data_IF_410292775227
#
_entry.id   IF_410292775227
#
_cell.length_a   1.000
_cell.length_b   1.000
_cell.length_c   1.000
_cell.angle_alpha   90.00
_cell.angle_beta   90.00
_cell.angle_gamma   90.00
#
_symmetry.space_group_name_H-M   'P 1'
#
loop_
_entity.id
_entity.type
_entity.pdbx_description
1 polymer ?
#
# COMPACT_ATOMS: atom_id res chain seq x y z
N UNK A 1 -10.15 -26.00 -9.97
CA UNK A 1 -9.37 -24.50 -10.09
C UNK A 1 -9.79 -23.56 -8.98
N UNK A 2 -8.99 -23.70 -7.94
CA UNK A 2 -9.41 -23.41 -6.36
C UNK A 2 -10.48 -22.29 -6.68
N UNK A 3 -11.68 -21.82 -5.93
CA UNK A 3 -12.33 -20.81 -5.87
C UNK A 3 -11.95 -19.83 -4.40
N UNK A 4 -11.41 -18.65 -4.89
CA UNK A 4 -11.38 -17.58 -3.25
C UNK A 4 -12.45 -16.67 -3.37
N UNK A 5 -12.65 -17.06 -2.19
CA UNK A 5 -13.83 -16.33 -1.62
C UNK A 5 -13.93 -15.28 -0.64
N UNK A 6 -14.53 -14.00 -0.44
CA UNK A 6 -14.32 -13.64 0.66
C UNK A 6 -15.66 -13.90 1.65
N UNK A 7 -14.66 -13.65 2.99
CA UNK A 7 -15.67 -14.61 4.07
C UNK A 7 -16.84 -13.01 4.45
N UNK A 8 -16.97 -11.73 3.34
CA UNK A 8 -17.98 -11.26 2.94
C UNK A 8 -19.30 -11.23 2.36
N UNK A 9 -20.15 -10.30 2.12
CA UNK A 9 -21.26 -9.96 1.30
C UNK A 9 -20.57 -9.33 0.15
N UNK A 10 -21.24 -9.94 -1.34
CA UNK A 10 -20.20 -8.54 -2.51
C UNK A 10 -21.14 -7.36 -1.98
N UNK A 11 -21.78 -6.77 -1.42
CA UNK A 11 -22.27 -5.48 -0.93
C UNK A 11 -21.54 -5.01 -0.28
N UNK A 12 -20.91 -5.85 1.51
CA UNK A 12 -19.45 -5.13 1.98
C UNK A 12 -18.38 -5.23 1.27
N UNK A 13 -18.38 -6.35 0.27
CA UNK A 13 -16.99 -5.84 -0.52
C UNK A 13 -16.99 -4.44 -1.50
N UNK A 14 -18.11 -4.54 -2.03
CA UNK A 14 -18.48 -3.46 -2.94
C UNK A 14 -18.40 -1.81 -2.28
N UNK A 15 -18.57 -1.95 -1.19
CA UNK A 15 -18.62 -0.83 -0.28
C UNK A 15 -17.16 -0.50 0.53
N UNK A 16 -16.45 -1.62 0.38
CA UNK A 16 -14.62 -1.30 0.86
C UNK A 16 -14.00 -0.91 -0.11
N UNK A 17 -14.31 -1.57 -1.30
CA UNK A 17 -13.43 -1.04 -2.41
C UNK A 17 -13.73 0.24 -2.89
N UNK A 18 -15.39 0.58 -2.81
CA UNK A 18 -15.65 2.09 -3.29
C UNK A 18 -15.32 3.22 -2.27
N UNK A 19 -15.32 2.97 -0.63
CA UNK A 19 -14.45 3.54 -0.14
C UNK A 19 -13.15 3.91 -0.34
N UNK A 20 -11.94 2.65 -0.74
CA UNK A 20 -10.80 2.64 -1.01
C UNK A 20 -10.28 3.59 -1.90
N UNK A 21 -11.25 3.26 -3.03
CA UNK A 21 -11.13 3.92 -4.28
C UNK A 21 -11.40 5.58 -4.01
N UNK A 22 -12.37 5.92 -3.30
CA UNK A 22 -12.76 7.45 -3.44
C UNK A 22 -11.39 8.04 -2.04
N UNK A 23 -10.64 7.37 -1.32
CA UNK A 23 -9.56 7.35 -0.58
C UNK A 23 -8.61 7.71 -0.99
N UNK A 24 -8.09 6.81 -2.28
CA UNK A 24 -6.99 6.78 -3.24
C UNK A 24 -7.10 8.39 -3.68
N UNK A 25 -8.25 8.31 -4.67
CA UNK A 25 -9.13 9.41 -5.01
C UNK A 25 -8.56 11.36 -4.73
N UNK A 26 -9.23 10.76 -3.37
CA UNK A 26 -9.11 11.97 -2.33
C UNK A 26 -7.71 11.81 -2.58
N UNK A 27 -6.69 11.27 -1.73
CA UNK A 27 -5.29 11.77 -1.59
C UNK A 27 -4.81 11.91 -2.84
N UNK A 28 -4.83 11.45 -3.95
CA UNK A 28 -4.06 11.88 -5.36
C UNK A 28 -4.61 13.21 -5.65
N UNK A 29 -5.82 13.48 -5.27
CA UNK A 29 -6.36 15.11 -5.49
C UNK A 29 -5.64 16.16 -4.60
N UNK A 30 -5.37 15.89 -3.30
CA UNK A 30 -4.46 16.37 -2.76
C UNK A 30 -2.98 16.51 -3.06
N UNK A 31 -2.82 15.50 -3.20
CA UNK A 31 -0.94 15.70 -3.76
C UNK A 31 -0.89 16.21 -5.16
N UNK A 32 -1.72 16.06 -6.19
CA UNK A 32 -1.72 16.59 -7.47
C UNK A 32 -1.82 18.54 -6.97
N UNK A 33 -2.63 18.88 -5.88
CA UNK A 33 -2.68 20.25 -5.54
C UNK A 33 -2.15 20.98 -4.62
N UNK A 34 -1.11 20.05 -4.18
CA UNK A 34 0.03 20.68 -3.11
C UNK A 34 0.86 21.40 -3.67
N UNK A 35 1.06 22.80 -3.24
CA UNK A 35 2.19 23.73 -3.56
C UNK A 35 2.83 24.12 -2.07
N UNK A 36 4.05 23.25 -2.35
CA UNK A 36 5.19 23.49 -1.91
C UNK A 36 5.15 21.73 -0.62
N UNK A 37 6.60 21.90 0.08
CA UNK A 37 7.02 20.92 0.74
C UNK A 37 6.74 20.59 2.10
N UNK A 38 4.91 20.53 2.07
CA UNK A 38 4.29 20.03 3.25
C UNK A 38 4.70 18.19 2.74
N UNK A 39 5.16 17.63 2.75
CA UNK A 39 5.66 16.35 1.80
C UNK A 39 4.80 15.14 2.59
N UNK A 40 4.81 15.33 4.05
CA UNK A 40 3.71 14.19 4.44
C UNK A 40 2.86 15.46 5.83
N UNK A 41 1.44 14.65 5.25
CA UNK A 41 0.54 14.90 6.29
C UNK A 41 -0.15 13.80 7.02
N UNK A 42 -0.48 13.89 8.54
CA UNK A 42 -0.91 12.69 9.01
C UNK A 42 -2.22 11.88 8.74
N UNK A 43 -3.17 12.67 7.99
CA UNK A 43 -4.40 12.59 7.59
C UNK A 43 -4.51 11.43 6.65
N UNK A 44 -2.92 11.24 5.84
CA UNK A 44 -2.60 9.67 5.03
C UNK A 44 -2.32 8.42 6.03
N UNK A 45 -2.11 8.59 7.02
CA UNK A 45 -1.51 7.91 7.98
C UNK A 45 -2.55 7.55 8.87
N UNK A 46 -3.49 6.97 8.84
CA UNK A 46 -4.39 7.08 9.94
C UNK A 46 -4.36 6.21 10.77
N UNK A 47 -3.96 4.73 10.69
CA UNK A 47 -3.19 3.86 11.66
C UNK A 47 -2.30 4.09 12.38
N UNK A 48 -1.54 5.37 12.05
CA UNK A 48 -0.29 5.68 12.56
C UNK A 48 -0.29 6.32 14.20
N UNK A 49 0.39 6.23 14.93
CA UNK A 49 -0.01 7.31 16.44
C UNK A 49 0.75 8.04 15.91
N UNK A 50 0.28 9.59 16.29
CA UNK A 50 0.97 10.75 16.66
C UNK A 50 2.36 11.09 16.28
N UNK A 51 3.15 10.53 17.75
CA UNK A 51 4.25 10.42 17.92
C UNK A 51 4.89 9.78 16.62
N UNK A 52 4.85 8.52 16.54
CA UNK A 52 5.34 7.91 15.61
C UNK A 52 5.49 8.55 14.10
N UNK A 53 4.10 9.16 14.04
CA UNK A 53 3.91 9.35 12.58
C UNK A 53 4.96 11.25 12.26
N UNK A 54 5.25 11.84 13.84
CA UNK A 54 6.02 12.99 13.53
C UNK A 54 7.53 12.31 13.40
N UNK A 55 8.15 11.43 14.17
CA UNK A 55 9.05 10.78 14.01
C UNK A 55 9.50 9.89 12.88
N UNK A 56 8.72 9.59 12.26
CA UNK A 56 8.66 8.97 10.74
C UNK A 56 9.12 10.26 10.13
N UNK A 57 8.42 11.27 10.22
CA UNK A 57 8.08 12.31 9.12
C UNK A 57 9.30 12.69 9.21
N UNK A 58 10.12 13.21 10.32
CA UNK A 58 11.26 13.74 10.53
C UNK A 58 12.55 12.73 9.79
N UNK A 59 12.35 11.62 9.94
CA UNK A 59 13.22 10.93 9.01
C UNK A 59 13.57 10.92 7.65
N UNK A 60 12.19 10.55 7.14
CA UNK A 60 12.73 11.32 5.83
C UNK A 60 12.42 12.17 5.46
N UNK A 61 12.20 13.87 6.20
CA UNK A 61 12.79 14.81 5.60
C UNK A 61 14.12 14.57 5.97
N UNK A 62 14.87 13.94 6.77
CA UNK A 62 16.55 14.10 7.31
C UNK A 62 16.90 12.97 5.64
N UNK A 63 16.38 12.38 5.32
CA UNK A 63 16.77 11.44 4.31
C UNK A 63 16.38 11.69 2.84
N UNK A 64 15.70 12.95 2.65
CA UNK A 64 15.34 13.18 1.32
C UNK A 64 15.79 13.28 0.13
N UNK A 65 16.75 13.96 0.46
CA UNK A 65 17.85 13.74 -0.98
C UNK A 65 18.48 12.37 -1.41
N UNK A 66 18.86 11.15 -0.51
CA UNK A 66 18.50 9.63 -0.59
C UNK A 66 18.04 9.41 -1.41
N UNK A 67 16.68 10.02 -0.58
CA UNK A 67 15.78 9.07 -1.41
C UNK A 67 15.25 9.23 -3.06
N UNK A 68 15.61 10.71 -3.23
CA UNK A 68 15.28 11.65 -4.67
C UNK A 68 16.14 10.93 -5.27
N UNK A 69 17.07 9.84 -5.50
CA UNK A 69 18.30 9.28 -6.15
C UNK A 69 17.33 7.93 -6.52
N UNK A 70 16.54 7.50 -6.30
CA UNK A 70 15.61 6.26 -6.29
C UNK A 70 15.21 6.81 -7.90
N UNK A 71 15.33 5.29 -8.24
CA UNK A 71 14.76 5.25 -10.20
C UNK A 71 13.56 4.88 -10.35
N UNK A 72 13.09 3.88 -9.34
CA UNK A 72 12.13 3.41 -9.09
C UNK A 72 11.21 3.52 -8.43
N UNK A 73 9.77 2.87 -7.84
CA UNK A 73 9.22 2.73 -6.66
C UNK A 73 9.53 1.19 -5.82
N UNK A 74 10.41 0.44 -6.10
CA UNK A 74 10.92 -0.52 -5.72
C UNK A 74 12.06 -0.09 -4.60
N UNK A 75 12.90 0.51 -5.77
CA UNK A 75 14.35 1.34 -5.05
C UNK A 75 13.50 2.23 -3.84
N UNK A 76 12.38 3.13 -3.91
CA UNK A 76 12.11 3.76 -2.89
C UNK A 76 11.74 2.92 -1.84
N UNK A 77 10.83 1.70 -1.91
CA UNK A 77 10.42 0.93 -1.02
C UNK A 77 11.07 0.38 -0.15
N UNK A 78 12.36 -0.65 -0.76
CA UNK A 78 13.85 -1.10 -0.35
C UNK A 78 14.18 -0.01 0.55
N UNK A 79 14.56 1.23 -0.38
CA UNK A 79 15.64 2.50 0.79
C UNK A 79 14.86 2.80 1.97
N UNK A 80 13.23 2.86 1.50
CA UNK A 80 12.59 2.87 2.98
C UNK A 80 12.60 2.39 3.79
N UNK A 81 12.60 1.24 3.81
CA UNK A 81 12.65 -0.28 4.50
C UNK A 81 14.15 -0.39 5.43
N UNK A 82 15.20 0.13 4.48
CA UNK A 82 16.17 0.21 4.78
C UNK A 82 16.39 1.47 5.66
N UNK A 83 15.91 2.71 6.09
CA UNK A 83 15.80 4.08 6.75
C UNK A 83 14.91 3.47 8.13
N UNK A 84 13.73 2.65 7.91
CA UNK A 84 13.06 2.08 8.98
C UNK A 84 13.46 1.39 9.68
N UNK A 85 14.25 0.38 9.10
CA UNK A 85 14.94 -0.54 10.10
C UNK A 85 16.50 -0.38 10.67
N UNK A 86 17.09 1.00 10.03
CA UNK A 86 18.18 1.18 10.53
C UNK A 86 17.84 2.71 11.95
N UNK A 87 16.50 2.99 11.63
CA UNK A 87 15.91 3.94 12.74
C UNK A 87 15.46 3.70 14.00
N UNK A 88 14.95 2.39 14.34
CA UNK A 88 14.57 1.65 15.30
C UNK A 88 12.93 2.06 16.04
N UNK A 89 12.61 2.85 15.02
CA UNK A 89 11.16 3.27 15.25
C UNK A 89 9.98 2.72 15.34
N UNK A 90 9.38 2.20 16.01
CA UNK A 90 8.42 1.39 16.55
C UNK A 90 6.75 2.23 16.23
N UNK A 91 6.06 1.39 15.58
CA UNK A 91 4.87 1.63 15.55
C UNK A 91 4.61 2.17 13.30
N UNK A 92 5.87 2.30 13.30
CA UNK A 92 5.69 2.20 11.68
C UNK A 92 5.50 1.16 10.97
N UNK A 93 4.54 0.48 10.19
CA UNK A 93 4.11 -0.84 9.63
C UNK A 93 4.62 -0.61 8.17
N UNK A 94 4.25 -1.74 7.52
CA UNK A 94 4.33 -2.20 6.28
C UNK A 94 3.75 -0.74 5.42
N UNK A 95 2.37 -0.67 5.76
CA UNK A 95 1.05 0.15 4.94
C UNK A 95 1.96 1.80 4.65
N UNK A 96 2.86 2.12 6.12
CA UNK A 96 3.19 3.18 6.38
C UNK A 96 4.45 3.35 4.96
N UNK A 97 5.32 2.55 5.62
CA UNK A 97 6.21 2.44 4.59
C UNK A 97 5.96 2.30 3.08
N UNK A 98 5.09 1.52 2.36
CA UNK A 98 4.72 1.94 1.28
C UNK A 98 3.98 2.98 0.69
N UNK A 99 2.97 3.70 2.16
CA UNK A 99 2.01 4.89 1.85
C UNK A 99 2.76 5.82 1.12
N UNK A 100 4.21 5.82 2.26
CA UNK A 100 5.38 6.94 1.70
C UNK A 100 5.97 7.19 0.66
N UNK A 101 6.39 5.58 0.44
CA UNK A 101 6.69 5.51 -1.24
C UNK A 101 5.65 5.78 -2.23
N UNK A 102 4.48 5.71 -2.34
CA UNK A 102 3.16 6.13 -3.11
C UNK A 102 3.79 7.63 -3.51
N UNK A 103 3.49 8.45 -2.20
CA UNK A 103 3.52 9.84 -1.69
C UNK A 103 4.80 10.35 -2.65
N UNK A 104 5.79 9.95 -2.03
CA UNK A 104 7.06 10.38 -2.90
C UNK A 104 7.33 9.53 -4.42
N UNK A 105 6.63 9.05 -5.29
CA UNK A 105 7.26 8.17 -6.24
C UNK A 105 5.94 9.22 -7.00
N UNK A 106 4.39 10.15 -6.40
CA UNK A 106 4.19 10.73 -7.13
C UNK A 106 4.58 12.02 -7.18
N UNK A 107 4.77 12.49 -5.79
CA UNK A 107 5.49 13.94 -6.11
C UNK A 107 7.13 14.06 -6.91
N UNK A 108 7.60 12.72 -7.64
CA UNK A 108 8.78 12.88 -8.03
C UNK A 108 8.43 12.41 -9.71
N UNK A 109 6.97 12.25 -9.93
CA UNK A 109 6.94 11.39 -11.34
C UNK A 109 6.95 9.99 -12.05
N UNK A 110 7.63 9.13 -10.68
CA UNK A 110 8.04 8.06 -11.00
C UNK A 110 6.83 6.63 -11.39
N UNK A 111 6.81 5.71 -12.59
CA UNK A 111 6.32 5.08 -12.75
C UNK A 111 5.81 4.25 -11.78
N UNK A 112 4.50 4.45 -11.42
CA UNK A 112 3.78 3.80 -10.46
C UNK A 112 3.02 2.43 -10.52
N UNK A 113 3.68 2.15 -12.08
CA UNK A 113 2.86 0.76 -12.82
C UNK A 113 4.42 -0.34 -12.34
N UNK A 114 5.64 0.36 -12.50
CA UNK A 114 7.36 -0.60 -12.73
C UNK A 114 6.77 -1.09 -10.83
N UNK A 115 6.38 -2.45 -11.06
CA UNK A 115 7.06 -3.71 -10.70
C UNK A 115 7.06 -3.77 -8.97
N UNK A 116 5.97 -3.29 -8.25
CA UNK A 116 6.01 -3.27 -6.94
C UNK A 116 5.88 -4.73 -6.41
N UNK A 117 5.70 -5.69 -6.85
CA UNK A 117 5.60 -7.24 -6.49
C UNK A 117 6.85 -7.65 -5.07
N UNK A 118 7.56 -6.69 -5.06
CA UNK A 118 8.84 -6.73 -4.38
C UNK A 118 8.04 -6.66 -2.61
N UNK A 119 7.06 -5.92 -2.92
CA UNK A 119 6.26 -5.40 -1.42
C UNK A 119 5.84 -6.59 -0.66
N UNK A 120 6.80 -6.22 0.72
CA UNK A 120 6.71 -7.62 1.41
C UNK A 120 4.63 -7.38 2.59
N UNK A 121 4.37 -8.32 1.95
CA UNK A 121 2.70 -7.97 2.77
C UNK A 121 2.54 -9.41 3.58
N UNK A 122 2.51 -8.97 4.80
CA UNK A 122 2.84 -10.44 5.95
C UNK A 122 1.90 -11.15 5.45
N UNK A 123 0.41 -10.43 5.63
CA UNK A 123 -0.81 -10.83 5.94
C UNK A 123 -1.07 -11.71 4.23
N UNK A 124 -0.57 -11.09 3.43
CA UNK A 124 -0.74 -11.66 1.83
C UNK A 124 0.25 -12.65 1.68
N UNK A 125 1.45 -12.54 2.17
CA UNK A 125 2.43 -14.08 1.96
C UNK A 125 2.21 -15.21 3.27
N UNK A 126 2.19 -15.13 3.67
CA UNK A 126 1.28 -15.82 4.79
C UNK A 126 -0.19 -16.59 4.38
N UNK A 127 -0.98 -15.94 3.54
CA UNK A 127 -2.00 -16.71 2.40
C UNK A 127 -1.28 -17.35 1.61
N UNK A 128 -1.09 -16.59 0.65
CA UNK A 128 -0.23 -17.12 -0.88
C UNK A 128 0.57 -18.67 -0.40
N UNK A 129 1.41 -18.64 0.47
CA UNK A 129 2.16 -19.85 1.18
C UNK A 129 1.34 -20.80 1.43
N UNK A 130 0.72 -20.82 2.84
CA UNK A 130 -0.58 -21.40 2.93
C UNK A 130 -1.87 -22.51 1.78
N UNK A 131 -1.65 -21.55 1.01
CA UNK A 131 -2.68 -21.59 -0.61
C UNK A 131 -2.35 -21.89 -1.52
N UNK A 132 -0.45 -22.46 -1.20
CA UNK A 132 0.32 -22.60 -2.46
C UNK A 132 0.27 -21.86 -3.64
N UNK A 133 -0.61 -20.65 -3.93
CA UNK A 133 -0.95 -19.52 -4.63
C UNK A 133 0.29 -18.26 -4.79
N UNK A 134 0.22 -17.57 -5.81
CA UNK A 134 1.16 -16.33 -6.01
C UNK A 134 0.62 -15.50 -5.75
N UNK A 135 1.37 -14.49 -5.11
CA UNK A 135 0.45 -12.65 -5.01
C UNK A 135 -0.20 -12.13 -5.95
N UNK A 136 0.33 -12.41 -7.24
CA UNK A 136 -0.32 -11.85 -8.53
C UNK A 136 -1.80 -12.26 -8.72
N UNK A 137 -1.80 -14.17 -8.56
CA UNK A 137 -2.96 -14.54 -8.73
C UNK A 137 -3.96 -14.73 -7.83
N UNK A 138 -3.81 -14.23 -6.63
CA UNK A 138 -4.62 -13.15 -5.30
C UNK A 138 -5.06 -12.22 -5.86
N UNK A 139 -4.31 -11.20 -6.45
CA UNK A 139 -4.40 -10.07 -6.52
C UNK A 139 -5.20 -10.21 -8.13
N UNK A 140 -5.21 -10.43 -9.04
CA UNK A 140 -5.85 -10.68 -10.44
C UNK A 140 -7.20 -11.40 -9.82
N UNK A 141 -7.15 -12.39 -8.85
CA UNK A 141 -8.46 -13.23 -8.09
C UNK A 141 -9.61 -11.94 -7.52
N UNK A 142 -9.15 -11.01 -6.73
CA UNK A 142 -9.89 -9.87 -5.78
C UNK A 142 -10.22 -9.14 -7.21
N UNK A 143 -9.42 -8.73 -8.11
CA UNK A 143 -9.45 -7.49 -8.79
C UNK A 143 -10.85 -8.01 -9.93
N UNK A 144 -10.25 -9.85 -10.44
CA UNK A 144 -11.91 -10.22 -10.79
C UNK A 144 -13.03 -10.10 -10.17
N UNK A 145 -13.22 -9.95 -8.99
CA UNK A 145 -14.57 -9.99 -8.00
C UNK A 145 -14.85 -8.89 -7.98
N UNK A 146 -14.58 -7.62 -8.83
CA UNK A 146 -15.02 -6.38 -9.19
C UNK A 146 -14.17 -5.14 -9.67
N UNK A 147 -15.32 -5.14 -11.00
CA UNK A 147 -14.25 -4.94 -11.97
C UNK A 147 -13.66 -3.30 -12.00
N UNK A 148 -14.33 -2.66 -10.85
CA UNK A 148 -13.48 -1.34 -10.44
C UNK A 148 -11.87 -1.22 -9.96
N UNK A 149 -11.88 -2.18 -9.93
CA UNK A 149 -10.31 -2.18 -8.94
C UNK A 149 -9.04 -2.44 -10.19
N UNK A 150 -9.50 -2.86 -11.52
CA UNK A 150 -8.43 -1.56 -12.58
C UNK A 150 -8.46 -0.05 -12.61
N UNK A 151 -9.22 0.23 -11.68
CA UNK A 151 -8.86 1.62 -11.66
C UNK A 151 -7.74 1.86 -10.70
N UNK A 152 -7.18 1.14 -9.78
CA UNK A 152 -6.08 1.23 -8.67
C UNK A 152 -4.77 0.59 -9.72
N UNK A 153 -3.83 1.48 -8.99
CA UNK A 153 -2.17 0.64 -9.54
C UNK A 153 -1.97 -0.39 -8.99
N UNK A 154 -1.56 -0.78 -9.07
CA UNK A 154 -1.11 -2.31 -8.88
C UNK A 154 -0.65 -1.97 -7.01
N UNK A 155 0.26 -1.35 -6.79
CA UNK A 155 0.24 -0.76 -5.24
C UNK A 155 -0.76 -0.76 -4.54
N UNK A 156 -1.75 -0.25 -4.78
CA UNK A 156 -2.93 0.42 -4.01
C UNK A 156 -3.98 -0.98 -3.89
N UNK A 157 -3.78 -1.88 -5.23
CA UNK A 157 -4.29 -3.55 -5.02
C UNK A 157 -3.60 -4.26 -4.20
N UNK A 158 -2.27 -4.28 -3.76
CA UNK A 158 -1.15 -5.29 -3.08
C UNK A 158 -1.74 -4.80 -2.08
N UNK A 159 -2.20 -3.33 -1.55
CA UNK A 159 -2.34 -2.35 -0.23
C UNK A 159 -3.54 -3.24 0.61
N UNK A 160 -4.72 -3.04 -0.28
CA UNK A 160 -6.18 -3.20 -0.37
C UNK A 160 -6.45 -4.80 -0.39
N UNK A 161 -5.76 -5.46 -0.71
CA UNK A 161 -5.71 -7.11 -0.46
C UNK A 161 -5.04 -7.56 1.13
N UNK A 162 -3.88 -6.48 0.84
CA UNK A 162 -3.40 -6.84 2.33
C UNK A 162 -4.47 -6.79 3.62
N UNK A 163 -4.78 -5.38 3.23
CA UNK A 163 -5.84 -4.78 4.19
C UNK A 163 -6.89 -5.72 4.82
N UNK A 164 -8.00 -6.02 3.24
CA UNK A 164 -8.74 -6.94 3.19
C UNK A 164 -8.33 -8.58 4.03
N UNK A 165 -6.98 -9.23 4.17
CA UNK A 165 -6.39 -10.43 4.12
C UNK A 165 -6.83 -9.92 6.48
N UNK A 166 -6.65 -8.64 6.46
CA UNK A 166 -6.12 -8.62 7.90
C UNK A 166 -7.65 -8.24 8.49
N UNK A 167 -8.63 -8.26 7.93
CA UNK A 167 -9.95 -7.71 8.56
C UNK A 167 -10.78 -8.71 8.77
N UNK A 168 -10.67 -9.21 7.33
CA UNK A 168 -11.10 -10.92 6.83
C UNK A 168 -10.70 -12.35 6.81
N UNK A 169 -11.37 -13.39 6.66
CA UNK A 169 -10.67 -14.69 6.11
C UNK A 169 -11.06 -14.21 4.93
N UNK A 170 -9.87 -14.93 3.99
CA UNK A 170 -10.25 -15.12 2.71
C UNK A 170 -10.43 -16.65 2.80
N UNK A 171 -11.38 -17.04 2.21
CA UNK A 171 -11.60 -18.88 2.10
C UNK A 171 -11.22 -19.29 0.81
N UNK A 172 -10.72 -20.57 0.83
CA UNK A 172 -10.62 -21.28 -0.47
C UNK A 172 -11.43 -22.43 -0.24
N UNK A 173 -12.16 -22.97 -1.85
CA UNK A 173 -13.47 -23.54 -1.88
C UNK A 173 -11.95 -24.46 -2.52
N UNK A 174 -11.61 -26.00 -2.46
CA UNK A 174 -11.11 -26.33 -2.88
C UNK A 174 -11.87 -27.47 -3.90
#
# INVERSE_FOLDING_TARGET
MCEIRLDMTDDELRARIDTYIANIHQLRNQLRNQIGLQFLDKRWFPSIRNDAFDQWKHIISNNIASLHTCGSVDDLIDMLWNIKDSSGIVGIGEVAVHRTAEILANLWELDMNANCWSMTCNFMNSFCCRNNITKEVLVERVAAADDRLIEMTLMDRIIFVNSLLRLVSLVINR
#
